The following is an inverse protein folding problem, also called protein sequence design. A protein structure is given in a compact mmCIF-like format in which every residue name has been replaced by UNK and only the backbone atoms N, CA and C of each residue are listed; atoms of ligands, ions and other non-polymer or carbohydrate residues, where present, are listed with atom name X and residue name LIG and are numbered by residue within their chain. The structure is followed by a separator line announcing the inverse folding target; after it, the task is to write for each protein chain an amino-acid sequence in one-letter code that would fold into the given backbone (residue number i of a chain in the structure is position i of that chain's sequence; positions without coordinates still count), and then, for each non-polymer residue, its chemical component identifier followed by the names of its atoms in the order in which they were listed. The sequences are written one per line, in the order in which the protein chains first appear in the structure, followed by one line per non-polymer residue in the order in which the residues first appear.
data_IF_005630666163
#
_entry.id   IF_005630666163
#
_cell.length_a   1.000
_cell.length_b   1.000
_cell.length_c   1.000
_cell.angle_alpha   90.00
_cell.angle_beta   90.00
_cell.angle_gamma   90.00
#
_symmetry.space_group_name_H-M   'P 1'
#
loop_
_entity.id
_entity.type
_entity.pdbx_description
1 polymer ?
#
# COMPACT_ATOMS: atom_id res chain seq x y z
N UNK A 1 -6.23 15.54 -1.16
CA UNK A 1 -6.70 15.39 -2.77
C UNK A 1 -6.46 14.36 -3.76
N UNK A 2 -5.43 13.75 -3.94
CA UNK A 2 -4.71 12.58 -5.13
C UNK A 2 -5.13 11.50 -4.88
N UNK A 3 -5.18 11.10 -3.42
CA UNK A 3 -5.15 9.45 -2.89
C UNK A 3 -6.92 9.67 -3.16
N UNK A 4 -7.85 10.57 -2.28
CA UNK A 4 -8.91 10.08 -2.16
C UNK A 4 -10.20 9.99 -3.70
N UNK A 5 -9.82 10.63 -4.83
CA UNK A 5 -9.98 10.83 -6.29
C UNK A 5 -9.38 8.99 -6.75
N UNK A 6 -8.38 8.70 -6.43
CA UNK A 6 -7.88 7.42 -7.03
C UNK A 6 -8.63 6.56 -6.53
N UNK A 7 -9.19 6.23 -5.22
CA UNK A 7 -9.97 5.34 -3.94
C UNK A 7 -11.56 5.53 -4.86
N UNK A 8 -11.66 7.10 -5.39
CA UNK A 8 -13.52 6.76 -5.90
C UNK A 8 -13.34 6.38 -6.76
N UNK A 9 -12.07 6.32 -8.29
CA UNK A 9 -11.84 5.77 -9.47
C UNK A 9 -11.61 4.50 -9.21
N UNK A 10 -10.88 3.92 -8.60
CA UNK A 10 -10.86 2.61 -8.14
C UNK A 10 -12.28 1.81 -8.04
N UNK A 11 -13.35 2.19 -7.16
CA UNK A 11 -14.64 1.73 -6.78
C UNK A 11 -15.27 1.94 -8.24
N UNK A 12 -15.65 2.78 -8.60
CA UNK A 12 -16.22 2.99 -10.14
C UNK A 12 -16.04 2.11 -10.84
N UNK A 13 -14.53 1.70 -11.06
CA UNK A 13 -14.45 0.77 -11.89
C UNK A 13 -14.42 -0.78 -11.81
N UNK A 14 -14.30 -1.14 -9.94
CA UNK A 14 -14.67 -2.11 -9.82
C UNK A 14 -16.53 -2.42 -9.98
N UNK A 15 -17.38 -1.55 -9.28
CA UNK A 15 -18.56 -1.27 -9.92
C UNK A 15 -18.83 -2.05 -11.09
N UNK A 16 -17.77 -1.17 -12.32
CA UNK A 16 -18.34 -1.79 -13.33
C UNK A 16 -17.41 -3.03 -14.00
N UNK A 17 -16.29 -3.51 -13.39
CA UNK A 17 -16.14 -4.54 -13.76
C UNK A 17 -16.89 -5.47 -13.08
N UNK A 18 -17.46 -5.42 -11.72
CA UNK A 18 -18.59 -6.61 -11.45
C UNK A 18 -20.21 -6.69 -12.32
N UNK A 19 -19.96 -5.82 -12.66
CA UNK A 19 -21.40 -5.33 -13.58
C UNK A 19 -20.80 -6.42 -15.29
N UNK A 20 -19.87 -5.87 -15.69
CA UNK A 20 -19.29 -6.54 -16.86
C UNK A 20 -19.49 -7.84 -16.60
N UNK A 21 -19.01 -8.68 -15.54
CA UNK A 21 -18.94 -10.37 -15.10
C UNK A 21 -20.12 -10.87 -15.02
N UNK A 22 -21.40 -10.11 -14.32
CA UNK A 22 -22.59 -10.57 -14.01
C UNK A 22 -23.07 -10.61 -15.53
N UNK A 23 -23.07 -9.78 -16.63
CA UNK A 23 -23.60 -9.55 -17.88
C UNK A 23 -22.64 -11.10 -18.43
N UNK A 24 -21.64 -11.83 -18.37
CA UNK A 24 -20.90 -13.04 -18.90
C UNK A 24 -22.07 -13.88 -19.24
N UNK A 25 -22.49 -14.38 -20.34
CA UNK A 25 -23.00 -15.29 -20.94
C UNK A 25 -23.00 -16.70 -20.55
N UNK A 26 -23.22 -17.57 -19.89
CA UNK A 26 -22.86 -19.12 -19.66
C UNK A 26 -22.96 -19.71 -21.17
N UNK A 27 -22.06 -20.62 -20.93
CA UNK A 27 -22.31 -21.66 -22.21
C UNK A 27 -23.33 -22.08 -22.71
N UNK A 28 -23.96 -22.12 -23.43
CA UNK A 28 -25.22 -22.65 -24.21
C UNK A 28 -25.16 -23.79 -25.38
N UNK A 29 -26.40 -24.65 -25.13
CA UNK A 29 -25.92 -25.62 -25.76
C UNK A 29 -25.66 -25.60 -27.43
N UNK A 30 -26.54 -24.22 -27.76
CA UNK A 30 -26.12 -23.72 -29.57
C UNK A 30 -24.73 -22.67 -29.43
N UNK A 31 -24.14 -22.63 -28.19
CA UNK A 31 -22.66 -21.78 -28.19
C UNK A 31 -22.10 -22.41 -27.32
N UNK A 32 -21.52 -23.93 -27.23
CA UNK A 32 -20.85 -24.18 -26.40
C UNK A 32 -19.17 -23.93 -26.11
N UNK A 33 -18.66 -23.46 -26.92
CA UNK A 33 -17.11 -22.98 -26.92
C UNK A 33 -18.22 -21.10 -26.39
N UNK A 34 -18.59 -20.54 -26.08
CA UNK A 34 -19.30 -19.08 -25.34
C UNK A 34 -18.68 -18.38 -26.41
N UNK A 35 -18.62 -18.18 -27.84
CA UNK A 35 -18.06 -17.02 -28.82
C UNK A 35 -18.74 -16.08 -28.15
N UNK A 36 -19.97 -16.13 -28.14
CA UNK A 36 -20.43 -14.16 -27.00
C UNK A 36 -19.89 -13.78 -25.97
N UNK A 37 -19.20 -14.66 -25.25
CA UNK A 37 -18.70 -14.32 -24.17
C UNK A 37 -17.38 -13.44 -24.60
N UNK A 38 -16.73 -13.99 -25.46
CA UNK A 38 -15.28 -13.49 -25.72
C UNK A 38 -15.34 -12.01 -25.97
N UNK A 39 -16.28 -10.92 -26.30
CA UNK A 39 -16.45 -9.97 -26.31
C UNK A 39 -16.32 -9.07 -25.28
N UNK A 40 -17.17 -9.47 -24.30
CA UNK A 40 -17.63 -8.72 -22.60
C UNK A 40 -16.33 -9.45 -21.81
N UNK A 41 -15.35 -10.56 -21.58
CA UNK A 41 -14.14 -11.18 -21.01
C UNK A 41 -13.04 -9.99 -21.84
N UNK A 42 -12.79 -9.90 -22.84
CA UNK A 42 -11.96 -8.76 -23.20
C UNK A 42 -12.03 -7.63 -22.43
N UNK A 43 -13.16 -7.08 -22.69
CA UNK A 43 -13.45 -5.59 -21.42
C UNK A 43 -12.85 -5.67 -20.38
N UNK A 44 -13.91 -6.87 -19.42
CA UNK A 44 -13.75 -7.36 -18.48
C UNK A 44 -11.89 -7.12 -17.82
N UNK A 45 -11.51 -8.32 -18.28
CA UNK A 45 -9.88 -8.52 -18.48
C UNK A 45 -9.31 -7.16 -18.45
N UNK A 46 -9.33 -6.35 -19.39
CA UNK A 46 -9.04 -4.83 -19.79
C UNK A 46 -9.16 -4.05 -18.60
N UNK A 47 -10.53 -3.99 -18.09
CA UNK A 47 -10.73 -3.02 -16.50
C UNK A 47 -9.97 -3.43 -15.31
N UNK A 48 -9.99 -4.85 -15.06
CA UNK A 48 -9.31 -5.42 -14.52
C UNK A 48 -8.14 -5.39 -14.03
N UNK A 49 -7.38 -5.23 -15.25
CA UNK A 49 -5.48 -4.53 -15.61
C UNK A 49 -5.58 -3.29 -15.04
N UNK A 50 -6.36 -2.36 -15.73
CA UNK A 50 -6.61 -0.86 -15.02
C UNK A 50 -6.63 -1.03 -13.36
N UNK A 51 -7.43 -1.75 -13.34
CA UNK A 51 -7.67 -1.99 -11.59
C UNK A 51 -6.45 -2.22 -11.04
N UNK A 52 -5.13 -3.23 -11.35
CA UNK A 52 -4.71 -3.44 -10.67
C UNK A 52 -3.32 -2.35 -11.01
N UNK A 53 -3.10 -1.29 -11.91
CA UNK A 53 -2.56 -0.44 -11.79
C UNK A 53 -2.89 0.98 -10.98
N UNK A 54 -4.06 1.07 -11.14
CA UNK A 54 -4.73 2.54 -10.65
C UNK A 54 -4.20 1.84 -8.28
N UNK A 55 -4.49 0.04 -8.20
CA UNK A 55 -3.91 -0.18 -6.81
C UNK A 55 -2.43 0.07 -6.45
N UNK A 56 -1.94 -0.22 -7.64
CA UNK A 56 -0.33 -0.05 -7.57
C UNK A 56 0.18 1.07 -7.17
N UNK A 57 -0.52 1.97 -8.20
CA UNK A 57 -0.24 3.51 -7.49
C UNK A 57 -0.65 3.93 -6.39
N UNK A 58 -1.68 3.45 -6.20
CA UNK A 58 -2.47 3.80 -4.55
C UNK A 58 -0.91 3.76 -3.69
N UNK A 59 -0.08 2.35 -3.58
CA UNK A 59 0.37 1.83 -2.59
C UNK A 59 1.69 2.60 -3.03
N UNK A 60 1.39 2.87 -3.91
CA UNK A 60 3.29 4.03 -4.72
C UNK A 60 2.48 5.32 -3.59
N UNK A 61 2.10 5.98 -4.00
CA UNK A 61 1.47 7.47 -3.27
C UNK A 61 1.32 7.20 -1.67
N UNK A 62 0.79 6.02 -1.11
CA UNK A 62 0.47 5.83 0.64
C UNK A 62 2.04 5.71 0.92
N UNK A 63 2.56 4.58 0.19
CA UNK A 63 4.13 4.56 0.78
C UNK A 63 5.18 5.79 0.48
N UNK A 64 4.96 6.85 0.02
CA UNK A 64 5.68 8.00 -0.41
C UNK A 64 5.14 9.27 0.93
N UNK A 65 3.80 9.01 1.28
CA UNK A 65 3.10 9.56 2.08
C UNK A 65 3.81 9.50 3.78
N UNK A 66 4.05 7.86 3.52
CA UNK A 66 4.35 7.14 5.17
C UNK A 66 5.88 7.54 5.69
N UNK A 67 6.45 7.88 4.18
CA UNK A 67 8.06 8.26 4.36
C UNK A 67 8.14 10.06 4.45
N UNK A 68 6.96 10.90 4.41
CA UNK A 68 7.65 12.04 4.73
C UNK A 68 6.82 11.81 6.49
N UNK A 69 5.56 11.42 6.41
CA UNK A 69 5.78 11.18 8.25
C UNK A 69 6.85 11.24 9.07
N UNK A 70 7.00 10.07 8.89
CA UNK A 70 8.62 9.96 9.54
C UNK A 70 9.83 10.71 9.39
N UNK A 71 9.79 11.80 8.61
CA UNK A 71 10.93 12.43 8.50
C UNK A 71 11.39 13.54 9.97
N UNK A 72 9.96 13.76 10.03
CA UNK A 72 10.08 15.02 10.98
C UNK A 72 9.90 14.38 12.63
N UNK A 73 10.18 13.05 12.63
CA UNK A 73 10.52 13.20 14.39
C UNK A 73 12.04 13.11 14.17
N UNK A 74 12.04 13.98 15.27
CA UNK A 74 13.49 14.47 15.73
C UNK A 74 13.97 13.00 17.06
N UNK A 75 14.38 12.12 16.77
CA UNK A 75 14.84 11.56 17.78
C UNK A 75 16.04 11.88 18.44
N UNK A 76 15.12 12.31 19.91
CA UNK A 76 16.16 12.59 20.97
C UNK A 76 16.61 11.23 21.13
N UNK A 77 18.13 11.21 21.67
CA UNK A 77 19.09 10.21 21.94
C UNK A 77 19.68 11.15 23.54
N UNK A 78 20.24 9.69 24.36
CA UNK A 78 20.92 10.04 25.61
C UNK A 78 22.64 9.83 24.77
N UNK A 79 23.34 10.82 24.92
CA UNK A 79 24.67 10.49 24.70
C UNK A 79 25.63 10.05 25.56
N UNK A 80 27.09 9.63 25.28
CA UNK A 80 27.72 9.49 26.22
C UNK A 80 28.03 10.26 27.49
N UNK A 81 27.44 11.12 27.37
CA UNK A 81 27.81 12.03 28.72
C UNK A 81 26.58 11.93 29.56
N UNK A 82 25.38 11.12 29.21
CA UNK A 82 24.38 11.19 29.95
C UNK A 82 23.39 12.22 29.26
N UNK A 83 23.56 13.27 28.27
CA UNK A 83 22.76 14.43 28.26
C UNK A 83 21.74 13.96 26.98
N UNK A 84 20.71 14.62 27.08
CA UNK A 84 19.56 13.87 25.99
C UNK A 84 20.09 15.38 24.83
N UNK A 85 20.10 14.63 23.62
CA UNK A 85 20.58 15.40 22.39
C UNK A 85 19.81 15.08 21.16
N UNK A 86 19.53 15.91 20.58
CA UNK A 86 18.75 16.35 18.92
C UNK A 86 19.86 15.71 17.68
N UNK A 87 21.32 15.58 17.93
CA UNK A 87 22.38 15.39 17.13
C UNK A 87 21.53 14.16 16.68
N UNK A 88 22.27 13.89 15.38
CA UNK A 88 22.24 12.41 14.69
C UNK A 88 23.33 11.50 14.80
N UNK A 89 23.11 10.55 15.25
CA UNK A 89 23.70 9.20 15.12
C UNK A 89 24.84 9.14 14.07
N UNK A 90 25.48 9.25 13.81
CA UNK A 90 27.07 9.34 12.50
C UNK A 90 27.39 8.17 12.80
N UNK A 91 27.12 7.16 14.27
CA UNK A 91 27.67 5.94 14.37
C UNK A 91 27.28 5.07 14.46
N UNK A 92 27.39 3.41 13.78
CA UNK A 92 26.16 2.40 13.71
C UNK A 92 26.38 1.29 14.68
N UNK A 93 27.53 1.60 15.11
CA UNK A 93 27.78 1.14 16.80
C UNK A 93 26.47 1.39 17.87
N UNK A 94 27.23 2.86 17.68
CA UNK A 94 26.04 3.90 18.89
C UNK A 94 24.53 3.58 18.48
N UNK A 95 24.35 3.37 17.55
CA UNK A 95 22.60 3.30 17.15
C UNK A 95 22.26 1.68 17.65
N UNK A 96 23.13 1.00 17.38
CA UNK A 96 22.78 -0.41 17.88
C UNK A 96 22.47 -0.19 19.68
N UNK A 97 23.84 0.12 19.89
CA UNK A 97 23.25 -0.24 21.24
C UNK A 97 22.03 0.67 22.56
N UNK A 98 21.97 1.87 21.57
CA UNK A 98 20.64 2.85 21.57
C UNK A 98 19.36 2.29 21.60
N UNK A 99 19.40 1.03 20.61
CA UNK A 99 17.95 0.53 20.25
C UNK A 99 18.16 -0.81 21.12
N UNK A 100 19.29 -1.44 21.97
CA UNK A 100 19.38 -2.56 22.76
C UNK A 100 18.34 -2.06 23.97
N UNK A 101 19.19 -0.66 24.21
CA UNK A 101 18.58 -0.25 25.41
C UNK A 101 17.30 0.18 26.23
N UNK A 102 17.20 0.87 24.41
CA UNK A 102 15.44 0.58 24.32
C UNK A 102 14.51 -0.09 24.86
N UNK A 103 15.05 -1.37 24.05
CA UNK A 103 14.48 -2.45 24.43
C UNK A 103 14.55 -2.88 25.71
N UNK A 104 15.58 -2.80 26.33
CA UNK A 104 16.06 -3.47 27.73
C UNK A 104 15.00 -2.49 28.47
N UNK A 105 14.73 -1.24 28.60
CA UNK A 105 13.89 -0.25 29.16
C UNK A 105 12.74 -0.63 29.25
N UNK A 106 11.75 -1.28 27.57
CA UNK A 106 10.81 -1.62 27.56
C UNK A 106 10.32 -2.88 27.94
N UNK A 107 11.39 -3.31 28.35
CA UNK A 107 10.53 -4.86 29.22
C UNK A 107 11.03 -5.02 30.32
N UNK A 108 11.68 -4.24 31.33
CA UNK A 108 11.79 -3.76 32.62
C UNK A 108 10.76 -2.97 32.92
N UNK A 109 9.90 -2.64 32.01
CA UNK A 109 8.33 -2.09 32.65
C UNK A 109 7.68 -3.01 32.17
N UNK A 110 7.38 -3.53 32.02
CA UNK A 110 6.30 -5.14 31.51
C UNK A 110 6.45 -6.51 32.57
#
# INVERSE_FOLDING_TARGET
MKIDNLKKAIKEQRDTNVRLFNSIPIPTREDPNNTKAEPILKLWREGSNKIKEMIRELQILESKNRKRENKDVHKVFINGYGEATNREITNSSYQRNQKRLAKDMLNYIK
#
